data_IF_406746873235
#
_entry.id   IF_406746873235
#
_cell.length_a   1.000
_cell.length_b   1.000
_cell.length_c   1.000
_cell.angle_alpha   90.00
_cell.angle_beta   90.00
_cell.angle_gamma   90.00
#
_symmetry.space_group_name_H-M   'P 1'
#
loop_
_entity.id
_entity.type
_entity.pdbx_description
1 polymer ?
#
# COMPACT_ATOMS: atom_id res chain seq x y z
N UNK A 1 37.39 -2.95 5.38
CA UNK A 1 37.19 -1.70 5.57
C UNK A 1 35.61 -1.89 4.80
N UNK A 2 35.22 -3.17 3.82
CA UNK A 2 33.71 -3.15 4.07
C UNK A 2 33.00 -4.16 4.94
N UNK A 3 33.86 -4.49 6.20
CA UNK A 3 33.69 -5.39 7.11
C UNK A 3 32.53 -5.33 7.73
N UNK A 4 32.40 -4.10 8.21
CA UNK A 4 30.85 -3.12 9.17
C UNK A 4 29.81 -2.79 8.17
N UNK A 5 30.07 -3.45 6.96
CA UNK A 5 28.29 -3.09 5.76
C UNK A 5 27.97 -3.98 5.94
N UNK A 6 26.36 -4.09 6.35
CA UNK A 6 25.76 -5.04 6.02
C UNK A 6 24.83 -4.48 5.01
N UNK A 7 23.95 -5.44 4.54
CA UNK A 7 22.72 -5.27 3.63
C UNK A 7 21.80 -5.91 4.06
N UNK A 8 20.31 -5.09 4.17
CA UNK A 8 19.28 -6.14 4.46
C UNK A 8 18.07 -5.49 3.45
N UNK A 9 17.99 -6.72 3.22
CA UNK A 9 16.22 -6.21 2.04
C UNK A 9 15.40 -6.93 2.82
N UNK A 10 14.71 -6.51 4.24
CA UNK A 10 13.76 -7.08 4.77
C UNK A 10 12.53 -7.54 3.93
N UNK A 11 11.98 -6.70 2.89
CA UNK A 11 10.86 -6.93 1.98
C UNK A 11 11.05 -7.97 0.44
N UNK A 12 12.53 -8.42 0.43
CA UNK A 12 12.46 -9.07 -0.69
C UNK A 12 12.17 -10.46 -1.05
N UNK A 13 11.17 -10.53 -0.01
CA UNK A 13 10.22 -12.16 -0.31
C UNK A 13 9.05 -11.95 -0.11
N UNK A 14 8.74 -10.51 0.54
CA UNK A 14 7.30 -10.06 1.16
C UNK A 14 6.30 -9.68 -0.35
N UNK A 15 5.04 -10.01 -0.96
CA UNK A 15 4.16 -9.01 -1.31
C UNK A 15 3.43 -8.13 -0.76
N UNK A 16 3.19 -7.09 -0.98
CA UNK A 16 2.51 -5.70 -1.04
C UNK A 16 1.84 -5.90 0.74
N UNK A 17 0.77 -6.97 0.69
CA UNK A 17 -0.09 -7.42 1.61
C UNK A 17 0.94 -7.84 3.42
N UNK A 18 2.06 -8.49 2.35
CA UNK A 18 2.91 -8.61 3.68
C UNK A 18 3.80 -7.67 3.77
N UNK A 19 3.73 -6.64 3.66
CA UNK A 19 4.46 -5.90 3.80
C UNK A 19 3.87 -4.94 5.18
N UNK A 20 2.04 -4.98 4.44
CA UNK A 20 1.58 -4.17 5.41
C UNK A 20 1.36 -5.12 6.53
N UNK A 21 1.09 -6.11 6.83
CA UNK A 21 1.16 -6.81 7.87
C UNK A 21 2.55 -7.26 8.43
N UNK A 22 3.52 -7.11 8.26
CA UNK A 22 4.39 -6.83 8.90
C UNK A 22 4.55 -5.17 9.51
N UNK A 23 3.98 -4.17 8.34
CA UNK A 23 4.16 -2.94 9.65
C UNK A 23 3.44 -3.27 10.16
N UNK A 24 2.11 -3.77 9.87
CA UNK A 24 0.92 -3.80 11.15
C UNK A 24 1.72 -4.12 12.31
N UNK A 25 2.63 -5.28 12.98
CA UNK A 25 3.38 -5.98 13.71
C UNK A 25 3.77 -4.61 13.72
N UNK A 26 4.86 -4.03 13.00
CA UNK A 26 6.26 -3.01 13.83
C UNK A 26 5.02 -1.90 14.43
N UNK A 27 4.08 -1.77 13.90
CA UNK A 27 3.62 -0.46 14.87
C UNK A 27 2.98 -0.80 16.13
N UNK A 28 2.31 -2.35 16.37
CA UNK A 28 2.55 -2.54 17.65
C UNK A 28 3.26 -3.16 18.91
N UNK A 29 4.48 -3.55 17.97
CA UNK A 29 5.80 -3.71 19.14
C UNK A 29 6.39 -2.24 19.14
N UNK A 30 6.08 -1.15 18.84
CA UNK A 30 6.61 0.71 18.81
C UNK A 30 5.21 0.58 19.57
N UNK A 31 4.25 0.54 20.00
CA UNK A 31 3.09 1.37 20.31
C UNK A 31 2.68 2.92 19.42
N UNK A 32 2.73 2.53 18.16
CA UNK A 32 2.40 3.38 17.08
C UNK A 32 1.02 2.90 16.41
N UNK A 33 0.03 3.97 15.95
CA UNK A 33 -0.76 4.10 15.43
C UNK A 33 -0.60 4.05 13.78
N UNK A 34 -0.48 2.51 13.59
CA UNK A 34 -0.96 1.83 11.74
C UNK A 34 -1.13 3.15 10.91
N UNK A 35 -2.48 3.45 11.23
CA UNK A 35 -3.09 4.42 10.04
C UNK A 35 -2.54 5.58 9.81
N UNK A 36 -2.07 5.85 11.41
CA UNK A 36 -1.35 7.52 11.08
C UNK A 36 -0.30 7.48 10.53
N UNK A 37 0.25 6.29 10.41
CA UNK A 37 2.02 6.12 10.01
C UNK A 37 1.68 5.80 8.50
N UNK A 38 0.59 4.94 7.93
CA UNK A 38 0.39 4.88 6.64
C UNK A 38 -0.83 5.65 5.94
N UNK A 39 -1.40 6.89 6.28
CA UNK A 39 -1.72 8.03 6.25
C UNK A 39 -1.30 9.07 5.71
N UNK A 40 0.28 9.33 6.09
CA UNK A 40 1.92 10.35 6.05
C UNK A 40 2.05 9.63 5.02
N UNK A 41 1.92 8.36 3.84
CA UNK A 41 2.76 7.64 3.13
C UNK A 41 2.40 7.82 1.73
N UNK A 42 2.82 8.59 0.70
CA UNK A 42 2.25 8.55 -0.89
C UNK A 42 3.02 7.48 -1.55
N UNK A 43 2.67 6.93 -1.93
CA UNK A 43 2.32 5.66 -3.24
C UNK A 43 1.89 6.20 -4.53
N UNK A 44 1.28 7.41 -4.92
CA UNK A 44 0.38 7.70 -6.15
C UNK A 44 1.48 8.16 -7.19
N UNK A 45 1.88 7.78 -8.67
CA UNK A 45 2.68 8.84 -9.22
C UNK A 45 1.53 9.82 -10.25
N UNK A 46 0.17 9.84 -9.79
CA UNK A 46 -0.46 10.70 -10.48
C UNK A 46 -1.31 11.32 -9.17
N UNK A 47 -0.98 12.15 -8.29
CA UNK A 47 -2.02 12.66 -7.39
C UNK A 47 -2.70 14.49 -8.16
N UNK A 48 -4.05 14.46 -7.51
CA UNK A 48 -4.74 15.70 -8.12
C UNK A 48 -3.64 16.81 -7.37
N UNK A 49 -4.50 18.06 -7.68
CA UNK A 49 -3.92 19.19 -6.82
C UNK A 49 -3.65 19.67 -5.49
N UNK A 50 -4.71 18.62 -4.52
CA UNK A 50 -4.66 18.79 -3.91
C UNK A 50 -3.90 17.61 -2.55
N UNK A 51 -2.69 16.51 -3.78
CA UNK A 51 -2.14 15.41 -3.04
C UNK A 51 -2.97 13.88 -3.17
N UNK A 52 -4.41 13.79 -3.22
CA UNK A 52 -5.07 12.51 -3.59
C UNK A 52 -4.23 11.81 -4.62
N UNK A 53 -4.87 10.79 -4.33
CA UNK A 53 -4.68 9.43 -5.49
C UNK A 53 -5.78 9.42 -6.32
N UNK A 54 -5.63 9.55 -7.43
CA UNK A 54 -6.29 9.39 -8.49
C UNK A 54 -7.08 7.47 -8.45
N UNK A 55 -6.32 6.64 -7.61
CA UNK A 55 -6.95 5.53 -7.74
C UNK A 55 -6.97 4.22 -8.83
N UNK A 56 -5.60 5.09 -10.28
CA UNK A 56 -6.02 4.01 -11.89
C UNK A 56 -4.78 4.40 -11.62
N UNK A 57 -3.80 4.64 -11.38
CA UNK A 57 -2.17 4.41 -11.56
C UNK A 57 -2.17 3.02 -11.42
N UNK A 58 -0.78 2.24 -12.02
CA UNK A 58 -0.28 0.76 -11.36
C UNK A 58 -0.18 0.85 -9.91
N UNK A 59 0.31 1.88 -9.45
CA UNK A 59 0.81 1.86 -7.94
C UNK A 59 0.09 1.90 -7.32
N UNK A 60 -0.86 2.53 -7.36
CA UNK A 60 -2.59 3.10 -6.68
C UNK A 60 -2.83 2.05 -6.23
N UNK A 61 -3.50 0.93 -7.80
CA UNK A 61 -4.36 -0.77 -7.86
C UNK A 61 -3.55 -1.20 -6.70
N UNK A 62 -1.81 -1.87 -7.09
CA UNK A 62 -1.30 -2.86 -6.44
C UNK A 62 -1.66 -2.12 -4.32
N UNK A 63 -1.81 -0.75 -3.88
CA UNK A 63 -1.44 -0.43 -3.10
C UNK A 63 -3.42 -0.66 -2.24
N UNK A 64 -4.24 -0.31 -2.99
CA UNK A 64 -5.61 -0.49 -2.84
C UNK A 64 -5.68 -1.97 -3.01
N UNK A 65 -5.46 -2.82 -3.72
CA UNK A 65 -5.67 -4.18 -3.36
C UNK A 65 -4.82 -5.06 -2.21
N UNK A 66 -3.67 -3.99 -2.12
CA UNK A 66 -2.58 -4.59 -0.79
C UNK A 66 -3.68 -4.84 0.43
N UNK A 67 -4.05 -3.49 0.65
CA UNK A 67 -5.19 -2.64 1.95
C UNK A 67 -6.62 -3.96 1.97
N UNK A 68 -6.89 -4.01 0.57
CA UNK A 68 -8.07 -4.86 0.64
C UNK A 68 -7.88 -6.50 1.06
N UNK A 69 -6.13 -7.09 0.74
CA UNK A 69 -6.13 -8.10 0.84
C UNK A 69 -5.96 -8.55 2.91
N UNK A 70 -5.65 -8.05 3.10
CA UNK A 70 -5.61 -7.33 4.96
C UNK A 70 -6.80 -7.18 5.31
N UNK A 71 -8.21 -6.71 4.48
CA UNK A 71 -9.20 -6.32 5.16
C UNK A 71 -9.32 -5.34 6.05
N UNK A 72 -8.65 -4.03 4.77
CA UNK A 72 -8.55 -2.71 5.45
C UNK A 72 -9.04 -1.42 4.77
N UNK A 73 -9.36 -0.89 5.36
CA UNK A 73 -9.26 1.08 4.29
C UNK A 73 -8.40 1.19 4.06
N UNK A 74 -7.69 1.79 3.31
CA UNK A 74 -6.09 2.21 3.01
C UNK A 74 -6.50 4.01 3.44
N UNK A 75 -5.80 4.39 4.71
CA UNK A 75 -5.69 5.67 5.12
C UNK A 75 -6.04 6.70 4.80
N UNK A 76 -5.46 6.83 3.17
CA UNK A 76 -4.97 7.96 2.35
C UNK A 76 -5.95 8.22 1.89
N UNK A 77 -6.51 9.61 1.37
CA UNK A 77 -7.28 10.50 0.61
C UNK A 77 -7.16 10.22 -1.02
N UNK A 78 -8.58 9.12 -1.26
CA UNK A 78 -8.29 9.39 -3.35
C UNK A 78 -9.38 10.43 -3.81
N UNK A 79 -9.23 10.39 -4.60
CA UNK A 79 -9.90 11.61 -5.75
C UNK A 79 -11.44 11.10 -5.42
N UNK A 80 -11.69 9.83 -5.40
CA UNK A 80 -13.07 9.02 -5.45
C UNK A 80 -13.50 8.08 -4.15
N UNK A 81 -14.39 7.30 -3.95
CA UNK A 81 -14.70 7.22 -2.88
C UNK A 81 -13.96 5.58 -2.42
N UNK A 82 -13.60 4.85 -1.45
CA UNK A 82 -12.96 4.14 -1.19
C UNK A 82 -13.40 2.67 -2.46
N UNK A 83 -14.58 2.64 -2.32
CA UNK A 83 -15.72 1.38 -2.65
C UNK A 83 -15.55 1.60 -4.57
N UNK A 84 -14.98 3.04 -4.83
CA UNK A 84 -15.21 2.82 -5.95
C UNK A 84 -13.59 2.58 -6.60
N UNK A 85 -12.83 2.98 -6.30
CA UNK A 85 -11.37 2.86 -6.49
C UNK A 85 -11.23 1.57 -6.69
N UNK A 86 -11.45 0.94 -4.96
CA UNK A 86 -11.51 -0.37 -4.65
C UNK A 86 -12.25 -1.62 -6.18
N UNK A 87 -13.11 -1.04 -6.46
CA UNK A 87 -14.16 -2.10 -7.79
C UNK A 87 -13.70 -1.55 -8.62
N UNK A 88 -12.73 -0.90 -9.10
CA UNK A 88 -11.75 -0.63 -10.36
C UNK A 88 -10.62 -1.46 -10.25
N UNK A 89 -9.92 -1.59 -8.73
CA UNK A 89 -8.68 -2.10 -8.69
C UNK A 89 -8.86 -3.72 -8.68
N UNK A 90 -10.00 -4.10 -8.44
CA UNK A 90 -10.61 -5.89 -8.49
C UNK A 90 -10.86 -6.07 -9.80
N UNK A 91 -11.58 -5.30 -10.62
CA UNK A 91 -11.75 -5.47 -11.79
C UNK A 91 -10.51 -5.29 -12.77
N UNK A 92 -9.98 -4.92 -12.56
CA UNK A 92 -8.12 -4.56 -13.17
C UNK A 92 -7.58 -6.21 -12.64
N UNK A 93 -7.66 -6.33 -11.54
CA UNK A 93 -7.19 -7.52 -10.95
C UNK A 93 -7.59 -8.56 -11.56
N UNK A 94 -9.49 -8.48 -11.88
CA UNK A 94 -9.50 -10.28 -12.33
C UNK A 94 -9.57 -9.76 -14.54
N UNK A 95 -9.14 -9.17 -14.90
CA UNK A 95 -9.17 -8.89 -15.95
C UNK A 95 -7.77 -9.15 -16.47
N UNK A 96 -6.48 -8.72 -15.44
CA UNK A 96 -5.32 -9.62 -15.60
C UNK A 96 -4.20 -10.80 -14.79
N UNK A 97 -5.79 -11.17 -13.81
CA UNK A 97 -5.43 -12.16 -13.14
C UNK A 97 -5.47 -13.73 -13.16
N UNK A 98 -4.76 -13.41 -14.51
CA UNK A 98 -4.41 -14.91 -15.22
C UNK A 98 -2.90 -15.55 -15.62
N UNK A 99 -2.51 -15.46 -14.20
CA UNK A 99 -1.10 -16.40 -14.17
C UNK A 99 -1.75 -17.61 -13.27
#
# INVERSE_FOLDING_TARGET
>A
DADHVNFDLPYLHLDKAGILMDGLKSCDDLNLDFDTILSNTLTSYAPDADGRSLGTTGSDVERILAFHDIGRVDPIPYVKPWDDVLANALALRAAHGGE
#
